data_IF_919113426210
#
_entry.id   IF_919113426210
#
_cell.length_a   1.000
_cell.length_b   1.000
_cell.length_c   1.000
_cell.angle_alpha   90.00
_cell.angle_beta   90.00
_cell.angle_gamma   90.00
#
_symmetry.space_group_name_H-M   'P 1'
#
loop_
_entity.id
_entity.type
_entity.pdbx_description
1 polymer ?
#
# COMPACT_ATOMS: atom_id res chain seq x y z
N UNK A 1 40.45 -8.93 -21.34
CA UNK A 1 39.00 -9.97 -20.42
C UNK A 1 38.68 -9.10 -19.75
N UNK A 2 36.98 -8.39 -20.59
CA UNK A 2 36.06 -7.85 -19.74
C UNK A 2 35.33 -8.47 -18.48
N UNK A 3 35.98 -8.05 -17.95
CA UNK A 3 35.39 -9.06 -16.26
C UNK A 3 33.43 -8.07 -16.63
N UNK A 4 32.75 -9.54 -16.64
CA UNK A 4 31.11 -9.18 -16.46
C UNK A 4 30.89 -8.03 -15.48
N UNK A 5 29.96 -6.88 -15.35
CA UNK A 5 29.60 -6.35 -14.56
C UNK A 5 29.03 -7.07 -13.36
N UNK A 6 29.73 -7.16 -11.95
CA UNK A 6 28.74 -7.51 -10.85
C UNK A 6 27.39 -7.18 -10.66
N UNK A 7 26.05 -8.16 -10.75
CA UNK A 7 24.82 -8.10 -10.99
C UNK A 7 24.65 -6.93 -9.87
N UNK A 8 23.88 -5.68 -9.75
CA UNK A 8 23.60 -4.76 -9.04
C UNK A 8 22.91 -5.63 -7.86
N UNK A 9 23.05 -5.94 -6.78
CA UNK A 9 22.06 -5.93 -6.19
C UNK A 9 20.83 -4.74 -5.48
N UNK A 10 19.73 -5.47 -6.38
CA UNK A 10 18.31 -4.11 -5.85
C UNK A 10 17.69 -4.72 -4.52
N UNK A 11 17.66 -3.85 -3.94
CA UNK A 11 17.35 -4.14 -2.19
C UNK A 11 15.91 -3.53 -2.03
N UNK A 12 15.12 -4.21 -0.94
CA UNK A 12 13.67 -3.94 -0.99
C UNK A 12 13.80 -2.77 0.03
N UNK A 13 13.25 -1.33 -0.58
CA UNK A 13 12.80 -0.69 0.24
C UNK A 13 11.96 -0.98 1.01
N UNK A 14 10.74 -1.57 0.85
CA UNK A 14 9.08 -2.51 1.77
C UNK A 14 9.34 -3.60 2.09
N UNK A 15 9.28 -3.70 3.10
CA UNK A 15 9.50 -5.42 3.79
C UNK A 15 9.28 -6.57 2.82
N UNK A 16 10.33 -7.12 2.64
CA UNK A 16 9.84 -8.91 2.06
C UNK A 16 8.79 -9.01 1.83
N UNK A 17 8.02 -9.38 2.57
CA UNK A 17 6.96 -9.93 3.37
C UNK A 17 5.59 -9.18 2.61
N UNK A 18 5.68 -8.20 2.64
CA UNK A 18 4.81 -7.04 1.81
C UNK A 18 5.16 -7.21 0.10
N UNK A 19 5.87 -7.42 -0.25
CA UNK A 19 6.51 -7.75 -1.13
C UNK A 19 5.92 -9.09 -1.83
N UNK A 20 6.47 -10.37 -1.50
CA UNK A 20 5.92 -11.69 -1.14
C UNK A 20 4.58 -11.29 -1.22
N UNK A 21 3.69 -11.31 -0.51
CA UNK A 21 2.36 -11.03 -0.72
C UNK A 21 1.24 -10.10 -1.50
N UNK A 22 2.01 -9.59 -1.65
CA UNK A 22 1.60 -8.06 -3.48
C UNK A 22 2.00 -9.52 -4.29
N UNK A 23 3.27 -9.92 -4.31
CA UNK A 23 3.19 -11.09 -5.01
C UNK A 23 2.32 -12.58 -5.59
N UNK A 24 1.87 -12.62 -4.31
CA UNK A 24 1.07 -13.32 -4.16
C UNK A 24 -0.45 -13.58 -5.13
N UNK A 25 -0.81 -12.02 -4.60
CA UNK A 25 -2.35 -11.72 -5.03
C UNK A 25 -2.19 -11.27 -6.74
N UNK A 26 -0.95 -10.88 -7.55
CA UNK A 26 -0.68 -9.90 -8.91
C UNK A 26 -0.19 -11.70 -9.63
N UNK A 27 0.40 -12.36 -9.12
CA UNK A 27 0.65 -13.56 -10.08
C UNK A 27 -0.94 -14.14 -10.93
N UNK A 28 -1.84 -14.73 -10.01
CA UNK A 28 -2.64 -15.15 -10.79
C UNK A 28 -3.18 -14.47 -12.24
N UNK A 29 -3.18 -12.73 -12.08
CA UNK A 29 -3.90 -11.58 -12.71
C UNK A 29 -2.48 -11.62 -13.74
N UNK A 30 -1.52 -11.72 -13.25
CA UNK A 30 -0.38 -11.87 -14.76
C UNK A 30 -0.69 -12.60 -15.84
N UNK A 31 -1.07 -12.02 -17.15
CA UNK A 31 -0.98 -12.80 -18.17
C UNK A 31 -0.51 -12.00 -19.46
N UNK A 32 -0.33 -12.44 -20.98
CA UNK A 32 0.03 -11.32 -21.67
C UNK A 32 -0.84 -10.33 -21.97
N UNK A 33 -0.55 -9.58 -22.78
CA UNK A 33 -1.45 -8.46 -22.49
C UNK A 33 -1.92 -7.37 -21.51
N UNK A 34 -1.65 -7.99 -20.16
CA UNK A 34 -2.15 -7.09 -19.44
C UNK A 34 -1.20 -5.58 -19.04
N UNK A 35 -1.48 -5.17 -18.35
CA UNK A 35 -0.52 -3.70 -18.07
C UNK A 35 -0.28 -3.31 -16.77
N UNK A 36 0.71 -3.69 -15.90
CA UNK A 36 1.01 -3.62 -14.47
C UNK A 36 1.99 -2.17 -14.19
N UNK A 37 1.23 -1.77 -13.27
CA UNK A 37 2.41 -0.32 -12.84
C UNK A 37 2.28 -0.81 -11.09
N UNK A 38 4.03 -0.50 -11.38
CA UNK A 38 4.55 -0.54 -9.76
C UNK A 38 5.29 1.38 -9.54
N UNK A 39 4.23 1.58 -8.13
CA UNK A 39 4.41 3.09 -8.49
C UNK A 39 4.81 3.17 -6.93
N UNK A 40 5.67 4.47 -6.65
CA UNK A 40 6.73 4.32 -5.61
C UNK A 40 7.61 3.23 -5.97
N UNK A 41 8.47 3.02 -7.12
CA UNK A 41 9.02 1.87 -7.68
C UNK A 41 10.63 1.45 -6.61
N UNK A 42 10.89 2.85 -5.93
CA UNK A 42 12.28 2.53 -5.30
C UNK A 42 13.72 2.30 -6.38
N UNK A 43 14.24 1.13 -5.40
CA UNK A 43 15.53 0.68 -6.43
C UNK A 43 14.59 -0.50 -7.73
N UNK A 44 13.79 -0.32 -7.21
CA UNK A 44 12.85 -1.68 -8.50
C UNK A 44 13.06 -2.75 -8.21
N UNK A 45 12.58 -3.22 -6.69
CA UNK A 45 12.79 -4.69 -6.18
C UNK A 45 11.52 -5.75 -6.41
N UNK A 46 10.40 -5.14 -6.39
CA UNK A 46 9.07 -5.13 -6.97
C UNK A 46 9.03 -5.28 -7.91
N UNK A 47 9.21 -4.60 -9.02
CA UNK A 47 9.25 -5.01 -10.78
C UNK A 47 10.18 -5.96 -11.20
N UNK A 48 11.15 -6.03 -10.12
CA UNK A 48 12.08 -7.07 -10.30
C UNK A 48 11.69 -8.69 -10.20
N UNK A 49 10.81 -8.73 -9.15
CA UNK A 49 10.12 -9.92 -8.72
C UNK A 49 9.08 -10.44 -9.95
N UNK A 50 8.51 -9.21 -10.25
CA UNK A 50 6.93 -9.51 -11.71
C UNK A 50 7.72 -9.88 -13.05
N UNK A 51 9.32 -8.85 -12.87
CA UNK A 51 9.75 -9.33 -14.28
C UNK A 51 10.15 -10.55 -14.36
N UNK A 52 11.32 -11.13 -13.52
CA UNK A 52 11.87 -12.59 -13.29
C UNK A 52 10.31 -13.17 -14.02
N UNK A 53 9.24 -13.09 -12.95
CA UNK A 53 8.04 -14.02 -13.24
C UNK A 53 7.70 -14.23 -14.71
N UNK A 54 7.55 -12.95 -15.06
CA UNK A 54 6.87 -12.59 -16.59
C UNK A 54 7.94 -13.61 -17.82
N UNK A 55 9.22 -13.21 -17.55
CA UNK A 55 9.74 -13.32 -18.34
C UNK A 55 10.08 -15.56 -18.39
N UNK A 56 10.02 -15.34 -17.08
CA UNK A 56 10.45 -17.12 -16.61
C UNK A 56 9.47 -17.63 -17.16
N UNK A 57 8.06 -17.21 -16.80
CA UNK A 57 6.56 -18.13 -16.99
C UNK A 57 5.97 -17.90 -18.31
N UNK A 58 6.26 -16.76 -18.70
CA UNK A 58 5.02 -16.06 -19.94
C UNK A 58 6.43 -15.79 -21.29
N UNK A 59 7.25 -15.79 -21.00
CA UNK A 59 8.44 -15.74 -21.93
C UNK A 59 8.31 -14.32 -22.40
N UNK A 60 7.68 -13.66 -22.35
CA UNK A 60 7.96 -12.34 -22.99
C UNK A 60 8.77 -11.13 -22.21
N UNK A 61 9.42 -10.08 -22.87
CA UNK A 61 9.88 -9.25 -22.30
C UNK A 61 8.94 -8.43 -20.89
N UNK A 62 9.85 -8.83 -19.53
CA UNK A 62 9.23 -7.75 -19.05
C UNK A 62 8.44 -5.84 -18.93
N UNK A 63 8.83 -4.99 -19.60
CA UNK A 63 8.47 -4.16 -20.34
C UNK A 63 7.19 -4.46 -20.96
N UNK A 64 6.56 -5.47 -21.42
CA UNK A 64 5.77 -5.92 -22.24
C UNK A 64 4.61 -6.07 -21.37
N UNK A 65 4.52 -6.02 -19.72
CA UNK A 65 3.97 -6.40 -18.81
C UNK A 65 3.60 -5.69 -17.82
N UNK A 66 4.83 -4.84 -17.40
CA UNK A 66 5.37 -4.12 -16.23
C UNK A 66 5.70 -2.95 -16.68
N UNK A 67 5.65 -1.43 -15.62
CA UNK A 67 5.78 -0.39 -16.10
C UNK A 67 6.31 0.03 -14.37
N UNK A 68 7.07 1.00 -14.75
CA UNK A 68 8.00 1.89 -13.15
C UNK A 68 7.61 2.98 -13.31
N UNK A 69 7.15 4.00 -11.74
CA UNK A 69 7.29 5.28 -11.96
C UNK A 69 7.74 5.39 -10.16
N UNK A 70 8.68 6.55 -10.50
CA UNK A 70 8.95 7.18 -8.67
C UNK A 70 9.21 8.70 -8.95
N UNK A 71 9.34 9.59 -7.89
CA UNK A 71 9.91 10.50 -7.83
C UNK A 71 11.19 10.73 -8.03
N UNK A 72 11.92 9.88 -7.60
CA UNK A 72 13.41 9.69 -7.99
C UNK A 72 13.49 9.03 -8.92
N UNK A 73 13.74 8.63 -10.56
CA UNK A 73 13.77 7.56 -10.80
C UNK A 73 15.11 7.19 -10.95
N UNK A 74 16.40 8.55 -11.02
CA UNK A 74 17.70 7.78 -10.79
C UNK A 74 18.08 6.45 -9.83
N UNK A 75 17.33 6.46 -8.89
CA UNK A 75 17.50 5.43 -7.65
C UNK A 75 16.84 4.01 -8.71
N UNK A 76 16.22 4.03 -9.34
CA UNK A 76 15.74 2.80 -9.99
C UNK A 76 17.20 1.94 -11.14
N UNK A 77 17.07 0.13 -10.48
CA UNK A 77 18.23 0.06 -10.65
C UNK A 77 17.84 -1.42 -11.73
N UNK A 78 16.30 -2.02 -11.89
CA UNK A 78 16.04 -3.41 -12.63
C UNK A 78 16.32 -2.64 -14.02
N UNK A 79 17.27 -3.18 -15.12
CA UNK A 79 17.39 -2.80 -16.28
C UNK A 79 16.73 -3.44 -17.28
N UNK A 80 15.66 -4.01 -16.83
CA UNK A 80 14.46 -4.43 -18.02
C UNK A 80 13.89 -3.66 -18.14
N UNK A 81 13.46 -2.51 -17.65
CA UNK A 81 12.40 -1.49 -17.89
C UNK A 81 13.19 -0.70 -17.64
N UNK A 82 12.29 1.00 -17.94
CA UNK A 82 12.51 2.31 -17.71
C UNK A 82 11.66 2.64 -16.53
N UNK A 83 12.00 2.95 -15.37
CA UNK A 83 11.27 3.91 -14.62
C UNK A 83 10.93 5.38 -14.89
N UNK A 84 9.88 5.67 -14.90
CA UNK A 84 9.10 6.77 -15.58
C UNK A 84 9.31 8.27 -13.68
N UNK A 85 9.17 9.80 -14.28
CA UNK A 85 9.27 10.03 -13.11
C UNK A 85 7.52 10.62 -12.63
N UNK A 86 7.70 10.79 -11.68
CA UNK A 86 6.14 11.56 -11.47
C UNK A 86 6.21 12.59 -11.50
N UNK A 87 5.44 13.53 -11.66
CA UNK A 87 5.28 14.84 -11.63
C UNK A 87 4.83 15.74 -10.18
N UNK A 88 5.83 16.58 -10.26
CA UNK A 88 5.59 17.29 -8.78
C UNK A 88 4.19 17.75 -7.89
N UNK A 89 3.40 17.88 -8.90
CA UNK A 89 1.95 17.57 -8.36
C UNK A 89 1.27 16.52 -8.21
N UNK A 90 2.07 15.23 -8.29
CA UNK A 90 2.42 13.99 -8.02
C UNK A 90 1.56 12.98 -9.10
N UNK A 91 1.36 14.02 -10.14
CA UNK A 91 0.34 13.11 -11.46
C UNK A 91 1.11 11.88 -11.91
N UNK A 92 0.50 11.09 -12.10
CA UNK A 92 1.11 9.35 -12.37
C UNK A 92 1.32 9.47 -14.16
N UNK A 93 2.64 9.37 -14.80
CA UNK A 93 3.16 9.56 -16.17
C UNK A 93 2.47 8.92 -17.03
N UNK A 94 1.14 7.97 -16.75
CA UNK A 94 0.27 7.41 -17.50
C UNK A 94 -1.01 7.94 -17.91
N UNK A 95 -1.27 7.65 -19.32
CA UNK A 95 -3.02 8.21 -19.69
C UNK A 95 -3.48 7.45 -18.95
N UNK A 96 -4.72 8.18 -18.68
CA UNK A 96 -6.09 7.06 -18.53
C UNK A 96 -6.61 6.17 -19.01
N UNK A 97 -7.32 5.62 -18.47
CA UNK A 97 -7.52 4.32 -18.36
C UNK A 97 -6.68 3.00 -19.41
N UNK A 98 -5.13 3.28 -18.87
CA UNK A 98 -4.38 2.98 -19.49
C UNK A 98 -3.78 1.71 -18.97
N UNK A 99 -3.79 1.21 -17.49
CA UNK A 99 -3.21 0.05 -16.53
C UNK A 99 -4.63 -0.89 -15.85
N UNK A 100 -4.17 -2.11 -16.19
CA UNK A 100 -4.70 -3.43 -15.43
C UNK A 100 -4.48 -3.35 -14.45
N UNK A 101 -3.36 -3.14 -13.49
CA UNK A 101 -2.84 -3.56 -12.06
C UNK A 101 -2.09 -2.26 -11.90
N UNK A 102 -2.45 -1.63 -10.52
CA UNK A 102 -1.98 -0.73 -9.74
C UNK A 102 -1.27 -1.08 -9.07
N UNK A 103 0.05 -0.92 -8.71
CA UNK A 103 0.45 -1.56 -7.65
C UNK A 103 1.29 0.08 -6.37
N UNK A 104 1.23 0.02 -5.44
CA UNK A 104 2.12 0.82 -4.36
C UNK A 104 2.37 0.20 -3.18
N UNK A 105 3.83 -0.06 -3.22
CA UNK A 105 3.71 0.03 -1.45
C UNK A 105 4.51 0.21 -0.97
N UNK A 106 4.16 0.52 0.45
CA UNK A 106 4.94 1.32 1.46
C UNK A 106 4.83 2.72 0.85
N UNK A 107 3.94 3.24 0.27
CA UNK A 107 4.24 4.74 -0.46
C UNK A 107 3.44 6.07 -0.27
N UNK A 108 1.95 5.51 0.50
CA UNK A 108 1.27 6.07 0.49
C UNK A 108 1.27 7.57 1.58
N UNK A 109 1.62 6.66 2.69
CA UNK A 109 2.14 7.19 4.19
C UNK A 109 3.38 8.45 3.59
N UNK A 110 3.71 8.59 2.43
CA UNK A 110 4.78 9.37 2.40
C UNK A 110 4.20 10.78 1.45
N UNK A 111 3.02 10.38 0.75
CA UNK A 111 2.27 11.64 -0.04
C UNK A 111 1.38 12.51 0.70
N UNK A 112 1.38 13.29 0.64
CA UNK A 112 0.94 14.71 1.13
C UNK A 112 -0.39 14.77 0.93
N UNK A 113 -0.69 14.51 -0.13
CA UNK A 113 -2.57 14.64 -0.68
C UNK A 113 -2.82 13.06 -1.37
N UNK A 114 -3.59 12.50 -0.43
CA UNK A 114 -3.61 10.95 -0.35
C UNK A 114 -4.90 10.89 -1.14
N UNK A 115 -5.84 11.63 -0.64
CA UNK A 115 -6.83 11.95 -2.01
C UNK A 115 -6.78 11.99 -3.12
N UNK A 116 -5.88 13.08 -3.61
CA UNK A 116 -5.08 13.12 -4.82
C UNK A 116 -4.66 11.83 -5.21
N UNK A 117 -3.63 11.14 -4.92
CA UNK A 117 -2.84 9.99 -5.04
C UNK A 117 -4.19 8.93 -5.52
N UNK A 118 -5.30 8.98 -4.28
CA UNK A 118 -6.24 7.85 -4.64
C UNK A 118 -6.80 8.08 -6.34
N UNK A 119 -7.22 9.28 -6.58
CA UNK A 119 -8.01 9.91 -7.55
C UNK A 119 -6.97 9.23 -8.96
N UNK A 120 -5.17 9.58 -8.67
CA UNK A 120 -4.77 9.17 -9.97
C UNK A 120 -4.73 8.06 -10.48
N UNK A 121 -4.44 7.07 -8.94
CA UNK A 121 -4.62 5.47 -9.19
C UNK A 121 -6.31 5.16 -10.08
N UNK A 122 -7.01 5.95 -9.99
CA UNK A 122 -8.38 5.54 -10.76
C UNK A 122 -8.39 5.82 -11.77
N UNK A 123 -7.71 7.23 -12.03
CA UNK A 123 -7.72 7.51 -13.26
C UNK A 123 -6.56 6.87 -14.23
N UNK A 124 -5.86 6.42 -14.08
CA UNK A 124 -4.82 5.56 -14.77
C UNK A 124 -5.42 3.99 -14.96
N UNK A 125 -6.05 3.45 -14.09
CA UNK A 125 -6.59 2.37 -14.10
C UNK A 125 -7.90 1.78 -15.44
N UNK A 126 -7.71 1.09 -16.11
CA UNK A 126 -9.04 0.96 -16.73
C UNK A 126 -9.96 0.15 -16.12
N UNK A 127 -11.00 0.42 -16.79
CA UNK A 127 -12.71 -0.08 -16.16
C UNK A 127 -11.91 -1.78 -15.82
N UNK A 128 -12.81 -1.92 -14.41
CA UNK A 128 -12.35 -3.27 -14.17
C UNK A 128 -10.75 -4.03 -13.49
N UNK A 129 -10.25 -2.68 -13.55
CA UNK A 129 -9.19 -2.96 -13.09
C UNK A 129 -8.88 -3.18 -11.42
N UNK A 130 -7.45 -2.93 -11.32
CA UNK A 130 -7.47 -2.90 -9.67
C UNK A 130 -6.17 -2.32 -9.02
N UNK A 131 -6.75 -1.60 -8.23
CA UNK A 131 -5.47 -1.37 -6.99
C UNK A 131 -4.61 -1.88 -5.94
N UNK A 132 -3.82 -2.26 -5.94
CA UNK A 132 -3.14 -2.94 -4.37
C UNK A 132 -2.27 -1.63 -3.91
N UNK A 133 -2.62 -0.99 -2.80
CA UNK A 133 -1.91 -0.12 -1.94
C UNK A 133 -1.80 -0.66 -0.85
N UNK A 134 -0.14 -0.96 0.51
CA UNK A 134 -0.18 -1.03 0.90
C UNK A 134 0.55 0.04 1.66
N UNK A 135 0.61 -0.17 3.01
CA UNK A 135 0.78 1.14 4.16
C UNK A 135 0.94 0.33 5.41
N UNK A 136 2.15 0.46 6.96
CA UNK A 136 2.15 0.47 7.98
C UNK A 136 0.34 -0.17 8.16
N UNK A 137 0.48 -0.49 9.59
CA UNK A 137 -0.86 -0.48 10.09
C UNK A 137 -0.89 -0.03 11.71
N UNK A 138 -1.58 1.68 11.61
CA UNK A 138 -1.66 2.04 12.97
C UNK A 138 -2.89 1.82 13.24
N UNK A 139 -3.61 0.56 13.14
CA UNK A 139 -4.91 -0.12 14.13
C UNK A 139 -4.31 -1.38 14.26
N UNK A 140 -2.80 -1.67 14.33
CA UNK A 140 -2.37 -3.01 15.21
C UNK A 140 -2.32 -2.55 17.13
N UNK A 141 -2.18 -3.50 17.55
CA UNK A 141 -2.41 -3.43 19.01
C UNK A 141 -0.95 -2.62 19.37
N UNK A 142 -0.05 -2.75 18.68
CA UNK A 142 1.35 -2.12 19.11
C UNK A 142 1.44 -1.05 18.71
N UNK A 143 0.72 -0.30 17.66
CA UNK A 143 0.59 0.94 17.45
C UNK A 143 -0.52 1.92 18.49
N UNK A 144 -1.43 1.02 18.38
CA UNK A 144 -2.51 1.74 19.32
C UNK A 144 -1.69 1.78 20.86
N UNK A 145 -1.38 0.78 21.22
CA UNK A 145 -0.62 0.96 22.67
C UNK A 145 0.65 1.91 22.68
N UNK A 146 1.77 2.12 21.44
CA UNK A 146 2.41 3.58 21.36
C UNK A 146 1.61 4.64 21.52
N UNK A 147 0.85 4.98 20.96
CA UNK A 147 -0.12 5.72 20.60
C UNK A 147 -0.51 6.55 21.67
N UNK A 148 -1.30 5.93 22.35
CA UNK A 148 -1.97 6.05 24.05
C UNK A 148 -0.76 6.60 24.76
N UNK A 149 0.51 6.14 24.58
CA UNK A 149 1.65 6.66 25.90
C UNK A 149 2.48 7.69 25.53
N UNK A 150 3.08 7.47 23.92
CA UNK A 150 3.76 8.58 23.21
C UNK A 150 3.10 9.45 22.01
N UNK A 151 1.84 9.36 22.11
CA UNK A 151 1.20 9.97 20.70
C UNK A 151 1.47 10.10 19.30
N UNK A 152 2.24 8.34 19.17
CA UNK A 152 2.92 8.40 18.04
C UNK A 152 2.62 6.90 17.79
N UNK A 153 1.82 6.47 16.65
CA UNK A 153 2.02 5.29 15.85
C UNK A 153 3.46 4.54 15.86
N UNK A 154 3.77 3.04 15.66
CA UNK A 154 4.60 2.44 15.43
C UNK A 154 4.74 2.82 13.92
N UNK A 155 6.32 3.04 13.71
CA UNK A 155 6.91 3.80 12.23
C UNK A 155 6.60 5.20 12.04
N UNK A 156 5.76 5.53 13.01
CA UNK A 156 5.70 7.01 12.75
C UNK A 156 6.00 8.06 13.84
N UNK A 157 7.55 8.54 13.94
CA UNK A 157 8.50 8.88 14.27
C UNK A 157 8.29 10.25 14.17
N UNK A 158 8.71 11.49 15.07
CA UNK A 158 8.95 12.74 15.09
C UNK A 158 9.68 13.15 14.29
N UNK A 159 9.23 13.55 12.79
CA UNK A 159 10.45 14.34 11.82
C UNK A 159 11.21 15.53 11.48
N UNK A 160 12.08 15.44 11.29
CA UNK A 160 13.00 16.74 11.72
C UNK A 160 12.50 18.36 10.80
N UNK A 161 12.10 18.57 11.62
CA UNK A 161 11.53 20.40 11.32
C UNK A 161 12.33 20.85 10.24
N UNK A 162 13.73 21.00 10.09
CA UNK A 162 14.40 22.17 9.96
C UNK A 162 14.69 21.17 8.55
N UNK A 163 14.51 20.09 7.58
CA UNK A 163 14.65 18.69 6.51
C UNK A 163 14.13 19.76 5.69
N UNK A 164 15.42 19.65 4.38
CA UNK A 164 14.83 20.60 3.14
C UNK A 164 14.50 19.48 2.50
N UNK A 165 14.36 18.25 2.62
CA UNK A 165 13.50 16.86 1.61
C UNK A 165 12.24 17.46 1.06
N UNK A 166 12.07 17.82 -0.02
CA UNK A 166 10.92 18.49 -0.25
C UNK A 166 9.84 17.33 -0.96
N UNK A 167 10.27 16.01 -0.43
CA UNK A 167 9.19 14.95 -0.54
C UNK A 167 9.36 13.95 0.60
N UNK A 168 9.59 14.58 2.03
CA UNK A 168 8.96 13.79 2.80
C UNK A 168 9.88 11.99 3.14
N UNK A 169 10.89 11.92 1.92
CA UNK A 169 11.36 10.39 2.02
C UNK A 169 12.32 10.08 3.22
N UNK A 170 12.63 11.13 4.14
CA UNK A 170 13.21 10.53 5.29
C UNK A 170 12.36 9.85 6.16
N UNK A 171 11.08 9.90 6.06
CA UNK A 171 10.39 9.54 7.04
C UNK A 171 8.99 9.30 6.86
N UNK A 172 7.91 8.75 7.22
CA UNK A 172 6.09 8.54 7.40
C UNK A 172 5.68 9.87 7.81
N UNK A 173 4.90 10.66 6.39
CA UNK A 173 4.14 12.18 7.43
C UNK A 173 2.72 12.07 7.32
N UNK A 174 1.98 10.30 7.05
CA UNK A 174 0.63 10.19 6.89
C UNK A 174 -0.02 9.45 7.47
N UNK A 175 0.08 9.30 8.93
CA UNK A 175 -0.53 7.75 9.37
C UNK A 175 -2.01 7.51 8.82
N UNK A 176 -2.29 6.66 7.95
CA UNK A 176 -3.25 6.52 7.57
C UNK A 176 -3.96 5.19 7.93
N UNK A 177 -5.14 5.15 8.85
CA UNK A 177 -5.73 3.61 8.99
C UNK A 177 -6.56 3.35 7.62
N UNK A 178 -6.52 1.41 7.90
CA UNK A 178 -7.32 1.12 6.52
C UNK A 178 -8.42 1.64 6.03
N UNK A 179 -9.37 1.83 7.51
CA UNK A 179 -10.37 2.65 7.13
C UNK A 179 -10.51 4.03 6.57
N UNK A 180 -9.54 4.99 6.56
CA UNK A 180 -9.81 6.33 5.60
C UNK A 180 -8.41 5.91 4.40
N UNK A 181 -7.86 5.22 4.40
CA UNK A 181 -7.58 4.42 2.89
C UNK A 181 -8.72 4.00 2.09
N UNK A 182 -9.75 3.28 2.76
CA UNK A 182 -10.87 2.60 2.17
C UNK A 182 -11.66 3.75 1.91
N UNK A 183 -12.03 4.84 3.12
CA UNK A 183 -12.65 5.70 2.35
C UNK A 183 -11.86 6.42 1.22
N UNK A 184 -10.97 7.06 1.09
CA UNK A 184 -10.31 7.69 0.23
C UNK A 184 -10.39 7.14 -1.07
N UNK A 185 -10.16 5.59 -1.08
CA UNK A 185 -10.36 4.89 -2.63
C UNK A 185 -11.82 4.74 -3.26
N UNK A 186 -12.65 4.75 -2.00
CA UNK A 186 -14.01 4.84 -2.68
C UNK A 186 -14.98 5.74 -3.01
N UNK A 187 -14.29 7.35 -2.01
CA UNK A 187 -14.40 8.97 -2.92
C UNK A 187 -13.56 9.06 -4.41
N UNK A 188 -12.71 8.57 -4.55
CA UNK A 188 -11.98 8.58 -5.98
C UNK A 188 -12.53 7.94 -7.10
N UNK A 189 -13.64 7.04 -6.39
CA UNK A 189 -14.77 6.24 -7.62
C UNK A 189 -14.39 4.78 -7.77
N UNK A 190 -13.88 4.13 -6.69
CA UNK A 190 -13.62 2.45 -6.73
C UNK A 190 -14.69 2.09 -6.24
N UNK A 191 -15.29 0.75 -6.65
CA UNK A 191 -16.51 -0.06 -6.88
C UNK A 191 -16.85 -0.71 -5.19
N UNK A 192 -15.63 -1.45 -4.95
CA UNK A 192 -15.39 -1.39 -3.75
C UNK A 192 -13.62 -2.06 -3.23
N UNK A 193 -13.73 -2.14 -1.69
CA UNK A 193 -12.24 -2.06 -1.29
C UNK A 193 -12.76 -3.36 -0.60
N UNK A 194 -11.41 -4.29 -0.15
CA UNK A 194 -11.28 -5.39 0.40
C UNK A 194 -9.70 -4.95 0.76
N UNK A 195 -8.87 -6.00 2.18
CA UNK A 195 -7.80 -5.79 2.90
C UNK A 195 -7.62 -6.70 3.22
N UNK A 196 -6.30 -7.47 2.83
CA UNK A 196 -5.33 -8.48 2.76
C UNK A 196 -3.95 -7.96 3.90
N UNK A 197 -3.03 -9.05 4.43
CA UNK A 197 -2.38 -8.37 5.32
C UNK A 197 -1.07 -9.05 4.85
N UNK A 198 0.46 -8.67 5.48
CA UNK A 198 1.53 -9.42 4.88
C UNK A 198 2.01 -10.35 5.94
N UNK A 199 2.13 -9.88 7.61
CA UNK A 199 2.56 -10.75 8.38
C UNK A 199 1.81 -10.29 9.80
N UNK A 200 2.40 -11.53 10.79
CA UNK A 200 1.44 -10.87 11.62
C UNK A 200 2.45 -10.92 13.09
N UNK A 201 2.22 -9.95 14.10
CA UNK A 201 3.62 -9.65 14.88
C UNK A 201 2.87 -10.86 16.50
N UNK A 202 3.98 -11.35 16.78
CA UNK A 202 3.85 -12.09 18.29
C UNK A 202 4.21 -11.09 19.28
N UNK A 203 4.45 -9.97 19.32
CA UNK A 203 4.09 -9.25 20.34
C UNK A 203 3.16 -8.39 20.10
N UNK A 204 2.20 -8.58 19.11
CA UNK A 204 1.10 -8.03 18.91
C UNK A 204 -0.27 -8.87 19.67
N UNK A 205 0.18 -10.57 19.45
CA UNK A 205 -0.86 -11.73 19.63
C UNK A 205 -0.66 -11.14 21.16
N UNK A 206 0.71 -10.73 21.99
CA UNK A 206 0.16 -10.60 23.31
C UNK A 206 0.11 -9.93 23.86
N UNK A 207 0.24 -8.60 23.34
CA UNK A 207 -0.18 -7.70 23.91
C UNK A 207 -1.77 -7.63 23.69
N UNK A 208 -2.75 -7.97 22.83
CA UNK A 208 -4.06 -8.37 22.59
C UNK A 208 -4.36 -9.07 23.41
N UNK A 209 -3.51 -10.04 24.76
CA UNK A 209 -4.20 -10.55 25.34
C UNK A 209 -4.77 -9.71 26.86
N UNK A 210 -4.35 -8.51 26.86
CA UNK A 210 -4.50 -7.44 28.29
C UNK A 210 -5.23 -6.65 27.60
N UNK A 211 -4.74 -5.84 26.45
CA UNK A 211 -5.68 -4.73 25.51
C UNK A 211 -7.06 -5.76 24.93
N UNK A 212 -6.75 -6.47 24.41
CA UNK A 212 -7.76 -7.07 23.82
C UNK A 212 -9.44 -6.74 24.43
N UNK A 213 -9.78 -6.86 25.69
CA UNK A 213 -11.42 -6.98 26.45
C UNK A 213 -11.69 -5.32 25.79
N UNK A 214 -10.81 -4.47 26.68
CA UNK A 214 -10.39 -3.37 26.61
C UNK A 214 -11.49 -2.65 24.98
N UNK A 215 -10.68 -2.76 24.01
CA UNK A 215 -10.81 -2.31 22.60
C UNK A 215 -11.92 -4.10 22.21
N UNK A 216 -12.10 -4.28 22.47
CA UNK A 216 -13.44 -5.24 22.15
C UNK A 216 -14.79 -3.87 22.82
N UNK A 217 -14.81 -4.00 24.16
CA UNK A 217 -15.99 -3.33 24.59
C UNK A 217 -16.10 -1.73 23.92
N UNK A 218 -14.48 -0.82 23.69
CA UNK A 218 -14.75 0.22 22.96
C UNK A 218 -15.70 -0.25 21.59
N UNK A 219 -15.15 -1.22 20.67
CA UNK A 219 -15.78 -1.35 19.33
C UNK A 219 -17.22 -1.67 19.80
N UNK A 220 -17.65 -2.58 20.83
CA UNK A 220 -19.29 -2.73 20.98
C UNK A 220 -20.20 -1.53 21.27
N UNK A 221 -18.89 -0.43 21.94
CA UNK A 221 -19.85 0.78 22.27
C UNK A 221 -20.06 1.86 21.17
N UNK A 222 -19.05 1.58 20.53
CA UNK A 222 -19.30 2.58 19.21
C UNK A 222 -20.46 1.73 18.40
N UNK A 223 -20.02 0.48 17.91
CA UNK A 223 -20.92 -0.19 17.20
C UNK A 223 -22.69 0.32 17.74
N UNK A 224 -22.56 0.13 18.59
CA UNK A 224 -23.98 0.67 19.20
C UNK A 224 -24.46 2.14 18.87
N UNK A 225 -23.45 2.96 19.39
CA UNK A 225 -23.69 4.39 19.20
C UNK A 225 -23.73 4.71 17.48
N UNK A 226 -23.27 3.98 16.95
CA UNK A 226 -23.17 4.14 15.30
C UNK A 226 -24.67 3.87 15.12
N UNK A 227 -24.99 2.31 15.44
CA UNK A 227 -26.42 2.08 14.74
C UNK A 227 -27.42 2.62 15.58
N UNK A 228 -27.11 3.47 16.49
CA UNK A 228 -28.44 4.43 17.58
C UNK A 228 -28.55 6.14 16.64
N UNK A 229 -27.15 6.30 16.54
CA UNK A 229 -27.52 7.81 16.04
C UNK A 229 -27.20 7.99 14.69
N UNK A 230 -26.83 6.76 13.69
CA UNK A 230 -25.99 6.81 12.53
C UNK A 230 -26.31 5.53 11.64
N UNK A 231 -27.65 4.99 11.53
CA UNK A 231 -27.64 3.52 11.13
C UNK A 231 -27.43 3.72 9.72
N UNK A 232 -27.64 4.88 8.61
CA UNK A 232 -26.88 4.79 7.40
C UNK A 232 -25.84 4.51 6.94
N UNK A 233 -24.99 5.21 7.96
CA UNK A 233 -23.17 5.52 7.68
C UNK A 233 -22.89 4.02 8.40
N UNK A 234 -23.69 3.21 9.58
CA UNK A 234 -23.20 1.78 9.68
C UNK A 234 -23.63 0.62 9.20
N UNK A 235 -24.70 0.95 8.09
CA UNK A 235 -25.14 0.27 6.85
C UNK A 235 -23.82 0.21 5.94
N UNK A 236 -23.86 1.40 5.28
CA UNK A 236 -22.98 2.01 4.20
C UNK A 236 -21.38 1.45 4.73
N UNK A 237 -21.09 1.38 5.64
CA UNK A 237 -19.69 1.58 6.54
C UNK A 237 -19.52 -0.45 6.98
N UNK A 238 -20.72 -1.51 6.82
CA UNK A 238 -20.54 -2.65 7.45
C UNK A 238 -19.15 -3.06 7.17
N UNK A 239 -18.50 -3.51 6.19
CA UNK A 239 -18.19 -4.22 5.61
C UNK A 239 -16.70 -3.83 6.01
N UNK A 240 -16.43 -2.73 5.65
CA UNK A 240 -15.14 -1.65 6.27
C UNK A 240 -14.94 -1.52 7.45
N UNK A 241 -15.94 -1.17 8.50
CA UNK A 241 -15.89 -1.66 9.82
C UNK A 241 -15.66 -3.14 10.44
N UNK A 242 -15.98 -3.85 9.52
CA UNK A 242 -15.66 -5.66 10.67
C UNK A 242 -14.15 -5.86 10.05
N UNK A 243 -13.46 -5.55 8.79
CA UNK A 243 -12.24 -5.58 8.84
C UNK A 243 -11.51 -4.49 9.34
N UNK A 244 -12.13 -3.55 9.72
CA UNK A 244 -11.05 -2.60 10.85
C UNK A 244 -11.30 -3.06 12.14
N UNK A 245 -12.20 -4.26 12.76
CA UNK A 245 -12.27 -4.55 14.05
C UNK A 245 -12.14 -6.32 14.00
N UNK A 246 -11.25 -6.54 13.36
CA UNK A 246 -10.84 -8.24 12.57
C UNK A 246 -9.84 -8.69 13.26
N UNK A 247 -9.46 -9.52 14.58
CA UNK A 247 -8.58 -10.20 15.04
C UNK A 247 -7.14 -9.65 13.87
N UNK A 248 -6.98 -10.15 13.15
CA UNK A 248 -5.96 -10.24 11.72
C UNK A 248 -5.53 -8.57 11.81
N UNK A 249 -6.56 -7.90 11.28
CA UNK A 249 -6.30 -6.40 12.20
C UNK A 249 -5.43 -5.52 13.15
N UNK A 250 -5.83 -6.35 13.98
CA UNK A 250 -5.35 -6.22 15.26
C UNK A 250 -3.98 -6.61 15.50
N UNK A 251 -3.07 -7.85 14.61
CA UNK A 251 -2.05 -7.93 14.79
C UNK A 251 -1.37 -8.16 14.05
N UNK A 252 -1.76 -7.48 12.89
CA UNK A 252 -0.50 -7.53 11.57
C UNK A 252 0.20 -6.20 11.32
N UNK A 253 1.48 -6.91 10.80
CA UNK A 253 2.15 -5.38 10.46
C UNK A 253 1.97 -4.25 9.38
N UNK A 254 1.68 -4.73 8.58
CA UNK A 254 1.13 -3.95 7.29
C UNK A 254 -0.26 -4.24 6.82
N UNK A 255 -0.91 -3.55 6.31
CA UNK A 255 -1.95 -3.71 5.50
C UNK A 255 -1.99 -3.39 4.00
N UNK A 256 -2.63 -4.29 3.17
CA UNK A 256 -2.71 -3.82 1.84
C UNK A 256 -4.43 -4.00 1.50
N UNK A 257 -4.20 -2.57 0.96
CA UNK A 257 -5.66 -2.61 0.43
C UNK A 257 -5.73 -3.00 -1.12
N UNK A 258 -7.07 -3.24 -1.79
CA UNK A 258 -7.65 -4.21 -2.97
C UNK A 258 -8.32 -3.22 -3.56
N UNK A 259 -8.28 -2.80 -4.03
CA UNK A 259 -9.79 -1.54 -4.37
C UNK A 259 -9.76 -2.02 -6.05
N UNK A 260 -11.30 -1.69 -6.65
CA UNK A 260 -11.40 -2.51 -7.58
C UNK A 260 -12.15 -1.54 -8.47
N UNK A 261 -11.69 -0.45 -9.62
CA UNK A 261 -12.24 0.14 -11.04
C UNK A 261 -13.65 -0.15 -11.30
#
# INVERSE_FOLDING_TARGET
MTTAPTPVEIRPISHTSTNDKVMQLVLPLIKAGVRLADIGAGEGYFSQLVGQHVQSKLGVPPANVITACDIFPEFFRYPAIACKTIAPDGRLPYDDGSIDIACSLEVVEHVENQFAFARELYRILKPGGIALVSTPNVLNVNSRWRNLHSGFAVLFDPLMLSSTDPVHTSGHINPVSYYYLAYQLRRAGFLSTSVTYDRFKLSAKLLLIICGPVIWIGNQLLRRRLNARKPDVASENAGILKDVWSYKMLISRSVIAIAKK
#
